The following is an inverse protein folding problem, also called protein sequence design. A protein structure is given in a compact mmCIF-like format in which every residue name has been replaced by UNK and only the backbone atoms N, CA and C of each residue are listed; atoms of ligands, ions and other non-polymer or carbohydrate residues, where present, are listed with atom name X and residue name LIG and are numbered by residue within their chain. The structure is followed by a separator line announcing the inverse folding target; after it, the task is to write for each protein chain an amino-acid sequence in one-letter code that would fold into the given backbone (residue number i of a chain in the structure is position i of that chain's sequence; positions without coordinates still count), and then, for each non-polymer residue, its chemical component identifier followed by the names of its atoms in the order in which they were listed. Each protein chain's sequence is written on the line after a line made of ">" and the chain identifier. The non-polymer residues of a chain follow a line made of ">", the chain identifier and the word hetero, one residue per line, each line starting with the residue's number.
data_IF_734551416891
#
_entry.id   IF_734551416891
#
_cell.length_a   1.000
_cell.length_b   1.000
_cell.length_c   1.000
_cell.angle_alpha   90.00
_cell.angle_beta   90.00
_cell.angle_gamma   90.00
#
_symmetry.space_group_name_H-M   'P 1'
#
loop_
_entity.id
_entity.type
_entity.pdbx_description
1 polymer ?
#
# COMPACT_ATOMS: atom_id res chain seq x y z
N UNK A 1 -6.53 14.54 4.38
CA UNK A 1 -7.26 14.36 5.32
C UNK A 1 -7.88 12.90 5.26
N UNK A 2 -8.76 12.01 5.81
CA UNK A 2 -8.86 10.52 5.85
C UNK A 2 -10.29 10.88 6.34
N UNK A 3 -11.35 10.44 5.89
CA UNK A 3 -12.58 10.02 6.56
C UNK A 3 -13.04 8.90 6.26
N UNK A 4 -14.09 8.44 7.45
CA UNK A 4 -14.74 7.14 7.02
C UNK A 4 -16.73 7.44 6.89
N UNK A 5 -16.98 7.11 5.88
CA UNK A 5 -18.13 6.90 5.32
C UNK A 5 -18.87 5.79 5.28
N UNK A 6 -20.48 5.96 5.52
CA UNK A 6 -21.67 5.25 5.30
C UNK A 6 -21.53 4.71 4.07
N UNK A 7 -22.14 3.58 3.52
CA UNK A 7 -22.39 3.51 2.44
C UNK A 7 -23.33 4.14 1.40
N UNK A 8 -24.09 5.35 2.12
CA UNK A 8 -24.94 6.36 1.11
C UNK A 8 -23.96 7.80 1.88
N UNK A 9 -22.93 7.56 1.92
CA UNK A 9 -22.07 8.82 1.78
C UNK A 9 -22.00 9.81 3.09
N UNK A 10 -22.62 9.11 4.44
CA UNK A 10 -22.32 10.25 5.15
C UNK A 10 -21.47 9.57 6.15
N UNK A 11 -20.71 10.98 6.67
CA UNK A 11 -19.40 11.01 7.35
C UNK A 11 -19.66 10.62 8.57
N UNK A 12 -19.35 9.51 8.87
CA UNK A 12 -18.53 8.24 10.51
C UNK A 12 -18.02 9.75 10.93
N UNK A 13 -16.69 9.53 10.64
CA UNK A 13 -15.31 10.27 11.03
C UNK A 13 -14.77 10.92 10.27
N UNK A 14 -13.97 12.04 10.19
CA UNK A 14 -12.72 13.03 9.74
C UNK A 14 -11.55 12.79 10.73
N UNK A 15 -10.57 12.84 10.08
CA UNK A 15 -9.11 13.14 10.72
C UNK A 15 -8.25 13.68 9.81
N UNK A 16 -7.67 14.93 10.37
CA UNK A 16 -6.25 15.50 9.39
C UNK A 16 -4.83 14.69 9.72
N UNK A 17 -4.87 13.79 8.81
CA UNK A 17 -3.28 13.16 8.90
C UNK A 17 -2.19 14.37 8.94
N UNK A 18 -2.34 15.06 8.55
CA UNK A 18 -1.34 15.99 8.08
C UNK A 18 -1.53 17.26 9.70
N UNK A 19 -2.26 17.40 9.92
CA UNK A 19 -2.24 18.29 11.08
C UNK A 19 -1.72 17.50 12.58
N UNK A 20 -2.16 16.13 12.72
CA UNK A 20 -2.05 15.14 13.68
C UNK A 20 -0.79 14.57 13.59
N UNK A 21 -0.12 14.29 12.86
CA UNK A 21 1.10 13.40 12.60
C UNK A 21 2.24 14.27 11.30
N UNK A 22 2.08 15.63 11.13
CA UNK A 22 2.81 16.34 10.61
C UNK A 22 3.62 15.58 9.03
N UNK A 23 3.22 14.69 8.44
CA UNK A 23 4.04 14.04 7.20
C UNK A 23 4.18 15.24 6.67
N UNK A 24 5.80 15.32 6.16
CA UNK A 24 5.86 16.16 5.04
C UNK A 24 5.75 15.30 4.01
N UNK A 25 5.41 16.15 2.60
CA UNK A 25 5.10 15.49 1.14
C UNK A 25 6.49 16.58 0.74
N UNK A 26 7.23 16.23 -0.21
CA UNK A 26 8.21 17.11 -1.08
C UNK A 26 7.23 17.07 -2.24
N UNK A 27 6.90 16.47 -3.32
CA UNK A 27 6.21 16.62 -4.38
C UNK A 27 4.47 16.48 -4.21
N UNK A 28 3.91 17.77 -4.22
CA UNK A 28 2.29 18.06 -4.64
C UNK A 28 1.62 17.71 -4.05
N UNK A 29 2.08 16.91 -2.71
CA UNK A 29 0.43 16.16 -1.50
C UNK A 29 0.06 14.52 -2.59
N UNK A 30 1.05 13.63 -2.59
CA UNK A 30 0.62 12.33 -3.12
C UNK A 30 0.53 11.82 -2.05
N UNK A 31 -0.59 11.07 -2.09
CA UNK A 31 -0.52 10.17 -1.01
C UNK A 31 -0.64 8.80 -1.22
N UNK A 32 -0.72 7.82 -0.19
CA UNK A 32 -0.75 5.93 -0.69
C UNK A 32 -2.59 5.73 -0.42
N UNK A 33 -2.96 4.91 -1.55
CA UNK A 33 -4.64 4.90 -1.09
C UNK A 33 -4.61 4.04 0.39
N UNK A 34 -5.68 4.54 1.32
CA UNK A 34 -5.58 3.32 2.52
C UNK A 34 -5.72 1.84 2.12
N UNK A 35 -5.19 0.88 3.08
CA UNK A 35 -5.69 -0.56 2.86
C UNK A 35 -6.89 -0.78 4.17
N UNK A 36 -7.78 -1.49 3.80
CA UNK A 36 -8.74 -2.25 5.02
C UNK A 36 -8.20 -3.38 5.29
N UNK A 37 -8.54 -3.87 6.22
CA UNK A 37 -8.29 -5.17 6.86
C UNK A 37 -8.79 -5.88 7.75
N UNK A 38 -9.84 -6.61 8.10
CA UNK A 38 -10.51 -6.83 8.90
C UNK A 38 -11.55 -5.49 9.51
N UNK A 39 -11.48 -4.92 10.74
CA UNK A 39 -11.93 -3.82 11.12
C UNK A 39 -10.82 -2.62 11.30
N UNK A 40 -9.76 -2.86 10.55
CA UNK A 40 -8.82 -1.23 10.39
C UNK A 40 -8.56 -0.73 8.96
N UNK A 41 -8.84 0.46 8.84
CA UNK A 41 -8.45 1.01 8.13
C UNK A 41 -6.92 1.52 8.23
N UNK A 42 -5.75 0.89 7.06
CA UNK A 42 -3.96 1.47 7.68
C UNK A 42 -4.13 2.32 6.60
N UNK A 43 -3.16 3.25 7.08
CA UNK A 43 -2.48 4.41 5.44
C UNK A 43 -0.96 4.19 6.12
N UNK A 44 -0.55 4.74 5.31
CA UNK A 44 1.10 5.11 5.17
C UNK A 44 0.94 6.58 5.04
N UNK A 45 1.93 7.73 5.85
CA UNK A 45 2.21 8.65 5.97
C UNK A 45 3.50 8.93 5.18
N UNK A 46 3.86 9.44 3.63
CA UNK A 46 4.44 9.34 2.90
C UNK A 46 5.42 10.76 3.55
N UNK A 47 6.83 10.73 3.67
CA UNK A 47 7.62 11.36 4.59
C UNK A 47 8.99 10.94 3.65
N UNK A 48 9.66 12.96 3.59
CA UNK A 48 11.11 12.78 2.84
C UNK A 48 12.04 13.65 3.67
N UNK A 49 13.48 13.51 3.35
CA UNK A 49 14.28 13.44 4.83
C UNK A 49 14.60 15.26 4.32
N UNK A 50 13.67 16.17 3.62
CA UNK A 50 14.23 17.29 3.07
C UNK A 50 14.13 18.33 4.42
N UNK A 51 15.01 18.85 4.85
CA UNK A 51 15.06 19.63 5.67
C UNK A 51 15.09 19.01 7.18
N UNK A 52 15.50 19.95 8.11
CA UNK A 52 15.84 19.47 10.06
C UNK A 52 14.27 18.89 10.74
N UNK A 53 13.45 19.16 9.69
CA UNK A 53 12.01 18.58 10.40
C UNK A 53 11.60 17.40 9.93
N UNK A 54 12.24 16.57 8.56
CA UNK A 54 11.66 15.79 8.50
C UNK A 54 12.02 14.84 9.47
N UNK A 55 10.12 13.88 9.33
CA UNK A 55 10.50 12.60 10.44
C UNK A 55 11.44 11.75 10.02
N UNK A 56 12.03 10.77 11.42
CA UNK A 56 12.82 9.98 11.34
C UNK A 56 12.24 8.71 11.16
N UNK A 57 11.26 8.48 10.68
CA UNK A 57 10.92 7.51 10.13
C UNK A 57 9.33 7.19 9.40
N UNK A 58 9.43 6.81 8.51
CA UNK A 58 8.07 7.07 7.64
C UNK A 58 6.52 5.97 8.86
N UNK A 59 6.17 6.42 8.53
CA UNK A 59 4.78 5.60 9.92
C UNK A 59 3.62 5.16 8.98
N UNK A 60 3.19 4.13 9.28
CA UNK A 60 1.97 3.27 9.10
C UNK A 60 0.95 3.19 10.45
N UNK A 61 -0.38 4.20 10.25
CA UNK A 61 -1.36 4.15 11.27
C UNK A 61 -2.73 3.25 10.67
N UNK A 62 -2.84 2.46 11.54
CA UNK A 62 -4.05 1.67 11.63
C UNK A 62 -5.18 2.53 12.85
N UNK A 63 -6.45 2.64 11.84
CA UNK A 63 -7.33 3.17 12.58
C UNK A 63 -8.82 2.14 12.44
N UNK A 64 -9.43 2.45 13.74
CA UNK A 64 -10.74 1.25 13.65
C UNK A 64 -11.83 2.35 12.33
N UNK A 65 -11.94 1.34 11.65
CA UNK A 65 -13.18 2.00 10.15
C UNK A 65 -13.78 2.49 10.48
N UNK A 66 -14.64 2.26 11.76
CA UNK A 66 -15.65 2.23 12.50
C UNK A 66 -15.78 3.86 13.11
N UNK A 67 -14.52 4.44 13.62
CA UNK A 67 -14.40 5.36 14.96
C UNK A 67 -13.59 6.01 14.34
N UNK A 68 -12.80 5.65 13.79
CA UNK A 68 -11.63 6.56 13.22
C UNK A 68 -10.61 6.56 14.09
N UNK A 69 -10.60 5.77 15.46
CA UNK A 69 -9.48 5.74 16.63
C UNK A 69 -8.45 4.90 16.08
N UNK A 70 -7.15 5.51 16.57
CA UNK A 70 -6.19 4.71 16.20
C UNK A 70 -5.46 3.78 17.10
N UNK A 71 -5.33 2.75 16.32
CA UNK A 71 -5.19 1.39 16.70
C UNK A 71 -4.18 0.83 17.16
N UNK A 72 -3.22 1.09 16.58
CA UNK A 72 -1.93 0.83 16.45
C UNK A 72 -0.84 2.40 15.51
N UNK A 73 -0.01 2.87 15.87
CA UNK A 73 1.28 3.35 15.19
C UNK A 73 2.37 2.28 14.64
N UNK A 74 3.18 2.26 13.65
CA UNK A 74 4.33 1.70 13.45
C UNK A 74 5.28 2.14 12.65
N UNK A 75 6.75 1.75 12.66
CA UNK A 75 7.80 2.47 12.47
C UNK A 75 8.62 1.52 11.86
N UNK A 76 8.33 0.66 10.79
CA UNK A 76 8.59 -0.22 10.45
C UNK A 76 10.50 -0.36 9.63
N UNK A 77 10.64 1.17 9.14
CA UNK A 77 11.55 1.41 8.06
C UNK A 77 12.97 2.43 8.94
N UNK A 78 13.62 1.99 8.44
CA UNK A 78 15.21 3.10 8.54
C UNK A 78 14.49 4.63 8.19
N UNK A 79 15.83 5.55 8.64
CA UNK A 79 15.50 6.71 7.91
C UNK A 79 14.87 6.76 7.00
N UNK A 80 13.81 7.93 6.45
CA UNK A 80 13.74 8.15 5.26
C UNK A 80 14.19 8.75 4.12
N UNK A 81 15.00 8.49 2.69
CA UNK A 81 15.91 9.03 1.96
C UNK A 81 14.96 9.65 1.02
N UNK A 82 14.05 9.62 0.86
CA UNK A 82 12.97 10.39 -0.07
C UNK A 82 11.68 9.28 -0.09
N UNK A 83 10.18 10.49 -0.21
CA UNK A 83 9.21 9.53 -0.48
C UNK A 83 8.66 8.55 -1.51
N UNK A 84 7.88 7.84 -0.28
CA UNK A 84 7.21 6.25 -0.86
C UNK A 84 5.39 6.32 -1.49
N UNK A 85 5.25 6.08 -2.46
CA UNK A 85 4.39 5.93 -3.49
C UNK A 85 4.02 4.42 -3.03
N UNK A 86 4.41 3.44 -2.36
CA UNK A 86 4.12 2.06 -2.73
C UNK A 86 2.76 1.64 -2.37
N UNK A 87 1.91 0.84 -2.84
CA UNK A 87 0.56 0.66 -2.61
C UNK A 87 1.37 -0.58 -1.72
N UNK A 88 -0.04 -0.59 -0.26
CA UNK A 88 -0.06 -1.77 0.41
C UNK A 88 -0.81 -2.97 0.37
N UNK A 89 -0.29 -4.15 0.26
CA UNK A 89 -1.03 -5.16 0.12
C UNK A 89 -1.15 -6.14 0.88
N UNK A 90 -2.29 -6.72 1.13
CA UNK A 90 -2.40 -7.77 2.13
C UNK A 90 -2.00 -9.08 1.68
N UNK A 91 -0.86 -9.73 1.88
CA UNK A 91 -0.36 -11.65 1.81
C UNK A 91 -0.47 -12.67 2.81
N UNK A 92 -0.40 -13.30 2.58
CA UNK A 92 -0.29 -14.56 3.39
C UNK A 92 1.09 -15.22 3.25
N UNK A 93 2.13 -15.64 4.16
CA UNK A 93 3.31 -16.36 3.84
C UNK A 93 3.21 -17.59 5.15
N UNK A 94 3.37 -18.38 4.96
CA UNK A 94 3.33 -19.65 5.63
C UNK A 94 1.98 -19.49 6.81
N UNK A 95 0.81 -19.60 6.33
CA UNK A 95 -0.04 -19.05 7.30
C UNK A 95 -0.33 -17.62 7.70
N UNK A 96 0.23 -16.92 7.93
CA UNK A 96 0.11 -15.18 8.61
C UNK A 96 0.09 -14.23 7.51
N UNK A 97 -0.62 -13.57 7.86
CA UNK A 97 -1.02 -12.46 7.07
C UNK A 97 -0.15 -11.47 7.31
N UNK A 98 0.31 -10.71 6.55
CA UNK A 98 1.08 -9.39 6.30
C UNK A 98 1.17 -8.46 5.67
N UNK A 99 1.15 -7.37 5.88
CA UNK A 99 0.99 -5.70 4.95
C UNK A 99 2.50 -5.97 4.69
N UNK A 100 2.52 -6.18 3.60
CA UNK A 100 3.76 -5.53 2.81
C UNK A 100 3.51 -4.51 1.63
N UNK A 101 4.76 -3.78 1.69
CA UNK A 101 5.05 -2.39 0.85
C UNK A 101 6.20 -1.84 0.71
N UNK A 102 6.55 -1.07 0.18
CA UNK A 102 7.83 -0.59 -0.11
C UNK A 102 8.11 0.51 0.71
N UNK A 103 8.96 1.11 1.53
CA UNK A 103 9.29 2.19 2.14
C UNK A 103 10.05 3.55 1.77
N UNK A 104 10.05 4.72 2.60
CA UNK A 104 10.60 5.70 1.70
C UNK A 104 12.54 5.31 2.26
N UNK A 105 13.08 4.61 2.89
CA UNK A 105 14.37 4.27 2.94
C UNK A 105 14.85 2.89 1.49
N UNK A 106 14.24 3.12 0.88
CA UNK A 106 14.71 2.21 0.10
C UNK A 106 14.28 0.24 0.41
N UNK A 107 13.69 0.19 1.88
CA UNK A 107 13.49 -0.94 1.46
C UNK A 107 12.16 -1.48 1.61
N UNK A 108 11.57 -2.92 1.33
CA UNK A 108 10.87 -3.84 1.46
C UNK A 108 10.41 -3.93 2.50
N UNK A 109 9.62 -3.68 2.89
CA UNK A 109 8.56 -4.02 4.21
C UNK A 109 7.59 -5.24 5.05
N UNK A 110 7.49 -5.54 5.52
CA UNK A 110 6.15 -6.69 5.83
C UNK A 110 6.02 -5.78 7.93
N UNK A 111 4.83 -5.90 8.26
CA UNK A 111 4.15 -5.65 9.38
C UNK A 111 3.00 -6.85 9.36
N UNK A 112 2.40 -7.09 10.82
CA UNK A 112 1.36 -7.24 11.15
C UNK A 112 0.03 -6.33 11.23
N UNK A 113 -0.59 -7.11 10.30
CA UNK A 113 -1.67 -5.74 9.94
C UNK A 113 -2.40 -5.02 11.23
N UNK A 114 -2.88 -6.72 12.18
CA UNK A 114 -3.60 -6.42 13.08
C UNK A 114 -2.89 -5.66 14.23
N UNK A 115 -1.67 -5.74 14.43
CA UNK A 115 -0.40 -5.17 15.49
C UNK A 115 0.15 -4.10 15.33
N UNK A 116 0.60 -4.02 14.26
CA UNK A 116 1.80 -3.03 13.62
C UNK A 116 2.96 -3.62 13.88
N UNK A 117 3.09 -4.89 14.17
CA UNK A 117 4.46 -5.64 14.37
C UNK A 117 5.72 -5.61 13.34
N UNK A 118 6.83 -5.07 12.96
CA UNK A 118 7.86 -5.12 12.26
C UNK A 118 7.72 -6.66 11.65
N UNK A 119 7.67 -7.53 10.85
CA UNK A 119 8.30 -8.59 10.33
C UNK A 119 9.34 -8.96 9.97
N UNK A 120 9.87 -7.74 8.93
CA UNK A 120 10.84 -8.17 8.31
C UNK A 120 11.54 -6.86 7.49
N UNK A 121 12.20 -6.76 7.09
CA UNK A 121 12.69 -5.59 6.26
C UNK A 121 13.88 -5.76 5.28
N UNK A 122 13.88 -5.68 3.73
CA UNK A 122 15.00 -5.51 2.93
C UNK A 122 15.12 -4.68 2.47
N UNK A 123 16.62 -3.79 2.51
CA UNK A 123 16.86 -2.44 1.67
C UNK A 123 17.44 -2.73 0.40
N UNK A 124 17.09 -2.45 -0.26
CA UNK A 124 17.23 -2.51 -2.10
C UNK A 124 17.75 -1.61 -3.14
N UNK A 125 17.24 -0.25 -2.51
CA UNK A 125 17.24 0.90 -3.32
C UNK A 125 18.21 1.84 -2.08
N UNK A 126 18.82 2.79 -2.85
CA UNK A 126 19.17 4.56 -2.53
C UNK A 126 18.00 5.17 -1.99
N UNK A 127 16.89 5.02 -2.41
CA UNK A 127 15.42 6.15 -2.66
C UNK A 127 14.17 4.93 -1.92
N UNK A 128 13.36 5.67 -2.06
CA UNK A 128 12.10 5.77 -1.42
C UNK A 128 11.41 4.22 -2.54
N UNK A 129 11.02 3.20 -2.07
CA UNK A 129 10.10 2.34 -3.25
C UNK A 129 8.78 2.83 -3.76
N UNK A 130 8.48 3.09 -4.82
CA UNK A 130 7.45 3.68 -5.34
C UNK A 130 6.30 2.69 -6.10
N UNK A 131 6.60 1.00 -6.18
CA UNK A 131 6.10 0.02 -7.12
C UNK A 131 5.65 -0.98 -5.47
N UNK A 132 4.39 -1.82 -5.79
CA UNK A 132 3.42 -2.62 -5.12
C UNK A 132 4.91 -4.24 -4.75
N UNK A 133 5.03 -4.34 -3.42
CA UNK A 133 5.46 -5.67 -3.19
C UNK A 133 4.18 -6.96 -3.58
N UNK A 134 4.56 -7.85 -4.43
CA UNK A 134 3.19 -8.93 -4.31
C UNK A 134 3.92 -10.54 -4.27
N UNK A 135 3.35 -11.26 -3.93
CA UNK A 135 3.41 -12.79 -3.40
C UNK A 135 2.91 -13.63 -4.46
N UNK A 136 3.95 -14.63 -5.20
CA UNK A 136 3.79 -15.79 -5.95
C UNK A 136 4.76 -17.08 -5.09
N UNK A 137 3.21 -17.79 -4.69
CA UNK A 137 3.84 -18.99 -3.78
C UNK A 137 4.99 -18.41 -3.09
N UNK A 138 5.94 -19.21 -3.01
CA UNK A 138 6.65 -18.59 -1.56
C UNK A 138 7.60 -17.26 -1.93
N UNK A 139 7.42 -16.56 -2.89
CA UNK A 139 8.41 -15.97 -3.54
C UNK A 139 7.96 -14.29 -3.05
N UNK A 140 8.57 -13.69 -2.99
CA UNK A 140 7.90 -12.10 -2.89
C UNK A 140 8.52 -11.21 -4.19
N UNK A 141 8.13 -10.47 -4.61
CA UNK A 141 8.34 -9.78 -6.15
C UNK A 141 8.24 -8.39 -5.70
N UNK A 142 9.53 -7.31 -5.92
CA UNK A 142 9.36 -5.97 -6.41
C UNK A 142 10.28 -5.54 -7.29
N UNK A 143 10.34 -4.42 -7.27
CA UNK A 143 10.90 -3.50 -8.16
C UNK A 143 10.89 -2.38 -7.86
N UNK A 144 12.09 -1.34 -7.89
CA UNK A 144 12.02 0.20 -8.26
C UNK A 144 12.87 0.62 -9.17
N UNK A 145 13.01 2.17 -9.80
CA UNK A 145 12.98 2.81 -10.77
C UNK A 145 14.60 3.74 -9.85
N UNK A 146 14.73 3.77 -9.12
CA UNK A 146 15.74 4.47 -8.76
C UNK A 146 17.29 3.74 -8.31
N UNK A 147 18.67 4.38 -7.74
CA UNK A 147 19.78 4.04 -7.93
C UNK A 147 19.45 2.48 -7.23
N UNK A 148 20.38 1.61 -7.86
CA UNK A 148 20.98 0.52 -6.61
C UNK A 148 22.02 0.66 -5.64
N UNK A 149 22.26 -0.14 -4.50
CA UNK A 149 22.88 0.03 -3.69
C UNK A 149 24.09 -0.12 -4.07
N UNK A 150 24.55 -0.90 -5.18
CA UNK A 150 25.86 -2.01 -5.33
C UNK A 150 26.24 -1.92 -6.99
N UNK A 151 25.74 -0.97 -7.82
CA UNK A 151 25.95 -0.49 -9.10
C UNK A 151 25.53 1.02 -9.08
N UNK A 152 26.06 1.44 -10.76
CA UNK A 152 25.38 3.00 -11.27
C UNK A 152 24.26 2.41 -12.16
N UNK A 153 23.77 1.20 -12.20
CA UNK A 153 22.32 1.30 -13.01
C UNK A 153 20.76 1.51 -12.11
N UNK A 154 20.29 2.21 -13.25
CA UNK A 154 18.92 2.51 -12.21
C UNK A 154 17.93 1.44 -12.51
N UNK A 155 17.32 1.30 -11.38
CA UNK A 155 16.46 0.38 -11.30
C UNK A 155 16.84 -1.26 -11.34
N UNK A 156 15.70 -1.90 -10.68
CA UNK A 156 16.04 -3.71 -10.66
C UNK A 156 14.67 -4.19 -10.52
N UNK A 157 14.32 -5.10 -10.77
CA UNK A 157 13.33 -5.95 -10.43
C UNK A 157 13.56 -7.11 -10.05
N UNK A 158 13.28 -8.04 -9.17
CA UNK A 158 13.84 -8.97 -7.86
C UNK A 158 12.91 -9.44 -7.40
N UNK A 159 13.01 -11.18 -7.24
CA UNK A 159 12.58 -11.97 -6.56
C UNK A 159 13.17 -12.80 -5.28
N UNK A 160 12.76 -12.25 -3.63
CA UNK A 160 13.11 -12.71 -2.39
C UNK A 160 12.73 -13.47 -1.89
N UNK A 161 12.89 -14.11 -0.83
CA UNK A 161 12.28 -15.06 0.18
C UNK A 161 11.65 -14.38 1.40
N UNK A 162 10.68 -14.20 1.58
CA UNK A 162 10.15 -13.02 2.46
C UNK A 162 9.22 -14.37 4.09
N UNK A 163 9.66 -15.01 3.52
CA UNK A 163 9.70 -16.29 5.15
C UNK A 163 10.59 -16.43 6.55
N UNK A 164 11.69 -15.44 6.26
CA UNK A 164 12.49 -15.15 7.10
C UNK A 164 12.13 -13.82 7.66
N UNK A 165 12.95 -13.17 9.14
CA UNK A 165 12.20 -12.10 10.05
C UNK A 165 13.30 -11.82 10.33
N UNK A 166 13.12 -10.21 10.82
CA UNK A 166 14.59 -9.05 10.94
C UNK A 166 14.84 -8.48 9.51
N UNK A 167 16.19 -8.07 9.89
CA UNK A 167 16.90 -7.75 8.87
C UNK A 167 17.11 -8.58 7.85
N UNK A 168 16.72 -8.89 6.63
CA UNK A 168 16.95 -9.54 5.45
C UNK A 168 18.23 -9.34 4.93
N UNK A 169 19.19 -9.63 4.14
CA UNK A 169 20.44 -9.49 3.27
C UNK A 169 20.10 -10.06 1.62
N UNK A 170 21.15 -10.01 1.10
CA UNK A 170 20.96 -10.13 -0.53
C UNK A 170 20.71 -11.70 -0.43
N UNK A 171 21.44 -12.89 0.46
CA UNK A 171 21.23 -14.08 0.76
C UNK A 171 19.57 -14.20 0.47
N UNK A 172 18.72 -13.44 0.87
CA UNK A 172 17.40 -13.94 0.28
C UNK A 172 16.84 -13.50 -0.97
N UNK A 173 17.92 -12.67 -1.72
CA UNK A 173 17.39 -12.58 -2.83
C UNK A 173 17.42 -13.91 -3.51
N UNK A 174 16.40 -14.27 -4.58
CA UNK A 174 16.34 -15.50 -5.04
C UNK A 174 16.81 -15.30 -6.58
N UNK A 175 16.98 -14.18 -7.30
CA UNK A 175 17.23 -13.46 -8.72
C UNK A 175 17.09 -11.69 -8.58
N UNK A 176 17.80 -11.30 -9.40
CA UNK A 176 17.91 -9.72 -9.40
C UNK A 176 17.72 -9.58 -10.82
N UNK A 177 17.42 -9.08 -11.64
CA UNK A 177 17.35 -8.05 -12.95
C UNK A 177 17.54 -6.37 -13.06
N UNK A 178 18.92 -6.30 -12.69
CA UNK A 178 19.24 -4.69 -13.14
C UNK A 178 19.06 -4.08 -14.21
N UNK A 179 18.46 -2.38 -14.30
CA UNK A 179 18.60 -1.53 -15.35
C UNK A 179 17.59 -1.97 -15.87
N UNK A 180 16.26 -2.70 -15.39
CA UNK A 180 15.02 -2.65 -15.23
C UNK A 180 14.25 -1.14 -14.30
N UNK A 181 14.21 0.11 -14.95
CA UNK A 181 13.09 1.28 -14.51
C UNK A 181 12.36 0.76 -13.91
N UNK A 182 11.60 0.63 -13.07
CA UNK A 182 10.13 0.11 -12.75
C UNK A 182 8.78 1.42 -11.97
N UNK A 183 9.95 2.18 -11.91
CA UNK A 183 9.38 3.62 -11.37
C UNK A 183 8.29 3.32 -10.74
N UNK A 184 6.98 3.78 -11.13
CA UNK A 184 5.36 3.94 -10.43
C UNK A 184 4.77 2.72 -10.45
N UNK A 185 5.20 2.06 -11.56
CA UNK A 185 4.15 1.30 -12.38
C UNK A 185 4.41 -0.81 -11.46
N UNK A 186 3.16 -0.82 -10.91
CA UNK A 186 3.77 -2.15 -9.91
C UNK A 186 3.37 -3.48 -11.00
N UNK A 187 4.33 -3.94 -11.03
CA UNK A 187 4.02 -6.06 -11.54
C UNK A 187 2.81 -6.51 -11.62
N UNK A 188 2.31 -7.08 -12.16
CA UNK A 188 1.32 -8.67 -11.90
C UNK A 188 1.47 -9.43 -12.45
N UNK A 189 1.18 -10.79 -11.83
CA UNK A 189 1.28 -12.43 -11.75
C UNK A 189 0.58 -13.12 -12.45
N UNK A 190 1.00 -13.39 -13.52
CA UNK A 190 -0.26 -14.82 -14.56
C UNK A 190 0.79 -15.74 -14.54
N UNK A 191 0.45 -17.25 -13.34
CA UNK A 191 1.07 -18.19 -13.18
C UNK A 191 2.55 -18.01 -13.20
N UNK A 192 3.06 -18.50 -14.14
CA UNK A 192 4.94 -18.42 -14.09
C UNK A 192 5.55 -17.25 -15.18
N UNK A 193 4.48 -16.31 -14.89
CA UNK A 193 4.80 -15.03 -15.59
C UNK A 193 4.98 -13.82 -14.61
N UNK A 194 5.58 -12.50 -14.82
CA UNK A 194 5.68 -11.42 -14.27
C UNK A 194 5.37 -10.73 -15.76
N UNK A 195 4.63 -9.74 -15.50
CA UNK A 195 4.02 -8.90 -16.65
C UNK A 195 4.60 -7.09 -15.79
N UNK A 196 5.44 -6.14 -16.21
CA UNK A 196 5.20 -4.79 -15.36
C UNK A 196 5.80 -4.06 -16.68
N UNK A 197 5.12 -2.92 -16.63
CA UNK A 197 5.26 -1.83 -17.75
C UNK A 197 6.85 -1.16 -16.99
N UNK A 198 7.74 -0.74 -17.99
CA UNK A 198 8.68 -0.01 -17.14
C UNK A 198 8.23 1.96 -17.26
N UNK A 199 9.36 3.22 -17.08
CA UNK A 199 9.13 4.64 -16.73
C UNK A 199 8.97 4.69 -18.28
N UNK A 200 9.40 3.99 -19.30
CA UNK A 200 9.47 4.25 -20.73
C UNK A 200 8.22 4.10 -21.58
N UNK A 201 6.91 3.87 -20.56
CA UNK A 201 6.23 3.10 -21.23
C UNK A 201 6.74 1.50 -22.09
N UNK A 202 7.81 0.74 -21.84
CA UNK A 202 7.62 -0.69 -22.60
C UNK A 202 6.99 -1.84 -21.72
N UNK A 203 6.49 -2.50 -21.77
CA UNK A 203 5.87 -3.75 -20.97
C UNK A 203 6.76 -4.87 -21.56
N UNK A 204 7.37 -5.60 -20.02
CA UNK A 204 8.18 -6.56 -19.97
C UNK A 204 7.17 -7.67 -19.74
N UNK A 205 7.74 -8.84 -19.92
CA UNK A 205 7.64 -9.89 -19.31
C UNK A 205 8.86 -10.68 -18.83
N UNK A 206 9.17 -10.97 -17.61
CA UNK A 206 10.02 -11.78 -16.95
C UNK A 206 9.23 -13.49 -16.48
N UNK A 207 10.01 -14.64 -16.81
CA UNK A 207 10.21 -15.69 -15.86
C UNK A 207 9.87 -15.42 -14.71
N UNK A 208 8.56 -15.88 -14.09
CA UNK A 208 8.97 -15.57 -12.54
C UNK A 208 9.72 -16.57 -11.63
N UNK A 209 10.21 -17.35 -11.86
CA UNK A 209 11.27 -18.30 -11.33
C UNK A 209 12.62 -17.53 -11.26
N UNK A 210 13.03 -17.35 -12.71
CA UNK A 210 14.52 -17.07 -13.03
C UNK A 210 14.96 -15.70 -12.89
N UNK A 211 13.51 -14.68 -13.48
CA UNK A 211 13.76 -13.08 -13.60
C UNK A 211 14.34 -12.86 -14.81
N UNK A 212 14.45 -14.11 -16.01
CA UNK A 212 14.76 -14.04 -17.49
C UNK A 212 13.89 -13.23 -17.95
N UNK A 213 13.87 -12.03 -18.72
CA UNK A 213 12.51 -11.30 -19.66
C UNK A 213 12.72 -12.49 -20.85
N UNK A 214 11.49 -12.18 -21.02
CA UNK A 214 10.79 -13.28 -21.82
C UNK A 214 10.93 -12.60 -22.92
N UNK A 215 10.08 -11.50 -22.82
CA UNK A 215 9.70 -10.39 -24.22
C UNK A 215 9.67 -8.99 -23.52
N UNK A 216 9.78 -7.96 -24.82
CA UNK A 216 9.14 -6.93 -24.08
C UNK A 216 8.58 -5.71 -25.61
N UNK A 217 7.24 -5.16 -25.10
CA UNK A 217 6.69 -4.67 -26.20
C UNK A 217 6.51 -2.86 -26.12
N UNK A 218 6.84 -2.28 -26.84
CA UNK A 218 6.56 -0.33 -26.62
C UNK A 218 4.62 -0.06 -26.82
N UNK A 219 4.65 0.14 -25.54
CA UNK A 219 3.53 1.18 -25.33
C UNK A 219 3.39 2.43 -25.65
N UNK A 220 4.57 3.05 -25.43
CA UNK A 220 4.59 4.41 -25.84
C UNK A 220 5.77 5.13 -25.04
N UNK A 221 6.03 6.42 -25.03
CA UNK A 221 7.59 6.52 -24.56
C UNK A 221 7.43 7.12 -23.06
N UNK A 222 6.26 7.00 -21.95
CA UNK A 222 6.12 6.95 -20.76
C UNK A 222 4.72 6.69 -20.10
N UNK A 223 5.23 6.01 -18.61
CA UNK A 223 4.43 5.33 -18.22
C UNK A 223 3.88 5.51 -16.74
N UNK A 224 3.29 5.90 -16.18
CA UNK A 224 2.90 5.79 -14.36
C UNK A 224 1.91 4.49 -14.51
N UNK A 225 0.97 4.20 -14.87
CA UNK A 225 -0.16 3.65 -14.37
C UNK A 225 0.71 2.06 -14.21
N UNK A 226 0.10 1.16 -13.07
CA UNK A 226 0.37 -0.36 -13.53
C UNK A 226 -0.87 -1.07 -14.36
N UNK A 227 0.09 -2.23 -14.94
CA UNK A 227 -1.12 -2.68 -15.72
C UNK A 227 -1.64 -3.47 -14.96
N UNK A 228 -3.40 -4.15 -15.47
CA UNK A 228 -3.83 -4.68 -15.07
C UNK A 228 -4.67 -5.86 -15.85
N UNK A 229 -4.50 -7.14 -15.27
CA UNK A 229 -4.27 -8.09 -15.83
C UNK A 229 -5.78 -8.57 -15.21
N UNK A 230 -6.79 -8.95 -15.91
CA UNK A 230 -8.25 -9.43 -16.12
C UNK A 230 -8.54 -10.47 -17.31
N UNK A 231 -9.41 -11.57 -16.73
CA UNK A 231 -9.62 -12.49 -18.13
C UNK A 231 -8.66 -12.65 -18.57
N UNK A 232 -7.38 -12.88 -18.77
CA UNK A 232 -6.12 -13.22 -19.61
C UNK A 232 -6.14 -12.45 -20.84
N UNK A 233 -6.29 -10.86 -20.44
CA UNK A 233 -5.91 -9.59 -20.85
C UNK A 233 -5.12 -8.78 -19.65
N UNK A 234 -4.57 -7.76 -20.74
CA UNK A 234 -3.71 -6.78 -19.88
C UNK A 234 -3.76 -5.47 -20.58
N UNK A 235 -4.40 -4.81 -19.62
CA UNK A 235 -4.84 -3.25 -19.47
C UNK A 235 -4.00 -2.19 -19.09
N UNK A 236 -3.25 -1.32 -20.18
CA UNK A 236 -2.91 -0.78 -19.79
C UNK A 236 -3.25 0.77 -20.77
N UNK A 237 -3.07 1.69 -19.66
CA UNK A 237 -3.40 3.43 -19.93
C UNK A 237 -1.93 3.90 -19.78
N UNK A 238 -1.57 4.87 -20.82
CA UNK A 238 -0.12 5.68 -20.72
C UNK A 238 -0.09 7.04 -21.03
N UNK A 239 0.63 7.46 -20.04
CA UNK A 239 0.83 9.31 -20.01
C UNK A 239 1.01 10.02 -21.43
N UNK A 240 0.99 9.48 -22.59
CA UNK A 240 0.48 9.66 -23.82
C UNK A 240 -0.73 9.81 -24.16
N UNK A 241 -1.56 9.41 -23.59
CA UNK A 241 -2.70 9.12 -23.86
C UNK A 241 -3.74 7.94 -24.59
N UNK A 242 -2.58 6.74 -24.76
CA UNK A 242 -3.57 5.84 -25.10
C UNK A 242 -3.93 4.65 -24.42
N UNK A 243 -4.94 3.95 -24.28
CA UNK A 243 -4.84 3.12 -23.54
C UNK A 243 -4.79 1.52 -24.72
N UNK A 244 -4.68 0.35 -24.18
CA UNK A 244 -4.67 -0.83 -24.23
C UNK A 244 -5.46 -1.98 -24.42
N UNK A 245 -5.55 -3.09 -25.04
CA UNK A 245 -6.24 -4.22 -24.57
C UNK A 245 -4.85 -5.08 -24.93
N UNK A 246 -4.30 -6.37 -24.48
CA UNK A 246 -2.98 -6.63 -24.83
C UNK A 246 -3.73 -8.11 -24.38
N UNK A 247 -3.08 -9.09 -25.55
CA UNK A 247 -2.87 -10.55 -24.56
C UNK A 247 -2.06 -11.10 -24.96
N UNK A 248 -0.92 -11.76 -23.72
CA UNK A 248 0.11 -12.10 -23.36
C UNK A 248 0.18 -13.50 -24.42
N UNK A 249 0.79 -14.01 -24.48
CA UNK A 249 1.64 -15.24 -25.00
C UNK A 249 3.10 -15.31 -24.41
N UNK A 250 3.21 -16.57 -24.93
CA UNK A 250 4.77 -17.24 -24.15
C UNK A 250 5.97 -16.24 -24.83
N UNK A 251 5.77 -16.07 -25.71
CA UNK A 251 7.09 -15.27 -26.60
C UNK A 251 6.49 -13.91 -27.24
N UNK A 252 5.35 -13.64 -26.95
CA UNK A 252 5.26 -12.26 -27.39
C UNK A 252 3.84 -11.98 -26.63
N UNK A 253 3.48 -10.78 -27.17
CA UNK A 253 1.94 -9.60 -27.06
C UNK A 253 1.08 -9.32 -28.26
N UNK A 254 0.05 -9.96 -28.21
CA UNK A 254 -1.09 -9.61 -29.32
C UNK A 254 -1.49 -8.11 -28.78
N UNK A 255 -1.49 -7.23 -29.70
CA UNK A 255 -2.47 -6.01 -28.88
C UNK A 255 -3.68 -6.08 -29.88
N UNK A 256 -4.84 -6.08 -29.12
CA UNK A 256 -6.29 -6.59 -29.22
C UNK A 256 -6.74 -5.16 -29.54
N UNK A 257 -6.59 -4.36 -28.65
CA UNK A 257 -7.02 -3.21 -29.33
C UNK A 257 -6.34 -2.02 -28.61
N UNK A 258 -5.56 -0.96 -29.13
CA UNK A 258 -5.10 0.35 -29.12
C UNK A 258 -5.89 1.56 -29.65
N UNK A 259 -6.57 2.88 -28.39
CA UNK A 259 -7.25 3.71 -28.32
C UNK A 259 -6.63 5.01 -28.04
N UNK A 260 -6.37 6.36 -29.06
CA UNK A 260 -5.51 7.22 -28.55
C UNK A 260 -6.87 7.82 -28.02
N UNK A 261 -7.05 8.35 -26.69
CA UNK A 261 -8.01 9.80 -26.12
C UNK A 261 -8.14 10.87 -26.30
N UNK A 262 -9.22 10.83 -26.21
CA UNK A 262 -9.56 12.77 -26.63
C UNK A 262 -8.74 13.77 -26.35
N UNK A 263 -8.54 14.85 -26.53
CA UNK A 263 -7.42 15.79 -26.21
C UNK A 263 -8.21 16.44 -25.42
N UNK A 264 -7.12 16.25 -24.06
CA UNK A 264 -7.74 17.21 -22.47
C UNK A 264 -8.37 18.42 -22.82
N UNK A 265 -9.11 18.62 -21.96
CA UNK A 265 -9.65 20.29 -21.82
C UNK A 265 -8.98 20.63 -20.81
N UNK A 266 -8.54 20.23 -19.85
CA UNK A 266 -7.95 20.66 -18.84
C UNK A 266 -6.50 20.96 -18.81
N UNK A 267 -6.58 22.18 -19.27
CA UNK A 267 -5.17 23.11 -19.67
C UNK A 267 -4.19 22.95 -18.78
N UNK A 268 -3.84 21.74 -18.13
CA UNK A 268 -2.30 21.87 -16.88
C UNK A 268 -1.40 22.36 -18.17
N UNK A 269 -1.11 22.25 -19.45
CA UNK A 269 0.07 22.82 -20.01
C UNK A 269 -0.52 23.27 -21.28
N UNK A 270 -0.01 23.91 -21.89
CA UNK A 270 -0.31 25.23 -23.34
C UNK A 270 -0.67 24.43 -24.41
N UNK A 271 -0.36 23.01 -24.68
CA UNK A 271 0.02 22.50 -25.45
C UNK A 271 -1.82 21.74 -25.13
N UNK A 272 -2.30 21.02 -26.41
CA UNK A 272 -3.20 20.24 -26.69
C UNK A 272 -2.40 18.84 -27.00
N UNK A 273 -2.74 18.09 -25.62
CA UNK A 273 -2.34 17.16 -25.66
C UNK A 273 -3.63 15.80 -25.41
N UNK A 274 -3.47 14.58 -26.04
CA UNK A 274 -4.39 13.14 -25.35
C UNK A 274 -4.52 13.33 -23.91
N UNK A 275 -6.03 12.75 -23.38
CA UNK A 275 -5.73 12.69 -21.98
C UNK A 275 -4.80 11.84 -21.64
N UNK A 276 -3.81 12.30 -20.51
CA UNK A 276 -2.89 11.60 -19.94
C UNK A 276 -3.88 10.17 -18.70
N UNK A 277 -3.38 9.14 -18.99
CA UNK A 277 -3.89 7.86 -17.85
C UNK A 277 -2.34 7.99 -16.70
N UNK A 278 -2.85 8.61 -15.70
CA UNK A 278 -1.78 8.16 -14.81
C UNK A 278 -2.28 7.21 -13.71
N UNK A 279 -3.72 6.88 -13.55
CA UNK A 279 -4.11 6.27 -12.84
C UNK A 279 -4.43 4.58 -13.18
N UNK A 280 -3.81 3.45 -12.57
CA UNK A 280 -4.03 2.29 -12.97
C UNK A 280 -5.55 1.34 -13.53
N UNK A 281 -6.00 0.78 -14.07
CA UNK A 281 -7.22 0.42 -14.22
C UNK A 281 -7.84 -0.75 -13.10
N UNK A 282 -9.09 -1.17 -13.04
CA UNK A 282 -9.81 -1.70 -12.18
C UNK A 282 -10.60 -2.84 -12.92
N UNK A 283 -10.68 -3.93 -12.41
CA UNK A 283 -11.89 -4.26 -13.47
C UNK A 283 -13.24 -4.90 -12.23
N UNK A 284 -14.27 -5.02 -12.44
CA UNK A 284 -15.51 -5.05 -11.40
C UNK A 284 -16.70 -5.68 -12.33
N UNK A 285 -17.57 -6.32 -12.35
CA UNK A 285 -18.55 -6.41 -12.72
C UNK A 285 -18.64 -6.46 -14.25
N UNK A 286 -17.53 -7.49 -14.90
CA UNK A 286 -17.60 -7.95 -16.04
C UNK A 286 -17.10 -6.38 -17.13
N UNK A 287 -16.87 -5.41 -16.32
CA UNK A 287 -16.06 -4.09 -16.89
C UNK A 287 -14.50 -3.71 -16.26
N UNK A 288 -13.92 -3.08 -17.78
CA UNK A 288 -13.20 -2.32 -17.12
C UNK A 288 -13.36 -0.84 -16.66
N UNK A 289 -12.53 -0.55 -15.91
CA UNK A 289 -12.58 1.00 -15.37
C UNK A 289 -11.41 1.55 -15.33
N UNK A 290 -10.73 3.06 -15.89
CA UNK A 290 -10.03 3.83 -15.99
C UNK A 290 -10.18 5.25 -15.96
N UNK A 291 -9.43 6.03 -15.41
CA UNK A 291 -9.33 7.45 -15.75
C UNK A 291 -7.97 8.16 -16.13
N UNK A 292 -8.46 9.09 -17.15
CA UNK A 292 -7.42 9.91 -17.59
C UNK A 292 -7.61 11.35 -16.86
N UNK A 293 -7.09 12.11 -17.25
CA UNK A 293 -7.28 13.46 -16.75
C UNK A 293 -8.21 14.24 -16.47
N UNK A 294 -9.27 13.79 -17.69
CA UNK A 294 -10.88 14.43 -17.75
C UNK A 294 -11.58 13.35 -17.40
N UNK A 295 -11.78 12.28 -17.95
CA UNK A 295 -12.94 11.76 -18.20
C UNK A 295 -12.62 9.95 -17.38
N UNK A 296 -13.95 9.78 -16.74
CA UNK A 296 -13.66 8.06 -16.07
C UNK A 296 -14.60 7.03 -17.31
N UNK A 297 -13.41 6.15 -17.96
CA UNK A 297 -14.17 5.38 -18.28
C UNK A 297 -14.32 4.25 -18.05
N UNK A 298 -15.47 3.19 -19.02
CA UNK A 298 -15.66 1.81 -18.41
C UNK A 298 -15.92 1.29 -19.73
N UNK A 299 -15.44 0.63 -19.61
CA UNK A 299 -15.55 -0.47 -20.84
C UNK A 299 -15.68 -1.90 -20.50
N UNK A 300 -17.00 -2.25 -21.29
CA UNK A 300 -17.98 -3.26 -21.39
C UNK A 300 -18.92 -3.79 -21.90
N UNK A 301 -19.65 -4.78 -21.90
CA UNK A 301 -20.95 -4.87 -22.59
C UNK A 301 -21.96 -4.07 -21.98
N UNK A 302 -22.78 -3.41 -23.12
CA UNK A 302 -23.44 -2.34 -22.75
C UNK A 302 -24.91 -2.79 -22.04
N UNK A 303 -24.84 -3.61 -21.74
CA UNK A 303 -25.83 -4.27 -20.89
C UNK A 303 -25.13 -5.32 -19.76
N UNK A 304 -24.91 -5.14 -18.62
CA UNK A 304 -24.64 -6.32 -17.56
C UNK A 304 -25.62 -6.49 -16.85
N UNK A 305 -26.10 -7.46 -16.57
CA UNK A 305 -27.47 -7.83 -15.36
C UNK A 305 -26.64 -7.39 -14.21
N UNK A 306 -27.15 -6.35 -13.60
CA UNK A 306 -27.38 -5.81 -12.59
C UNK A 306 -26.95 -6.84 -11.06
N UNK A 307 -25.78 -7.72 -11.19
CA UNK A 307 -25.22 -8.30 -9.93
C UNK A 307 -25.83 -7.97 -8.64
N UNK A 308 -26.77 -8.04 -7.64
CA UNK A 308 -26.56 -7.65 -6.30
C UNK A 308 -25.24 -7.74 -5.63
N UNK A 309 -24.76 -6.83 -5.03
CA UNK A 309 -23.20 -6.59 -4.19
C UNK A 309 -23.45 -7.45 -2.80
N UNK A 310 -22.78 -8.56 -3.25
CA UNK A 310 -22.80 -9.10 -1.14
C UNK A 310 -21.48 -8.53 -0.82
N UNK A 311 -21.66 -7.76 0.23
CA UNK A 311 -20.21 -8.09 1.14
C UNK A 311 -19.67 -9.26 1.21
N UNK A 312 -17.86 -9.23 1.04
CA UNK A 312 -17.35 -10.35 1.27
C UNK A 312 -16.51 -9.83 2.57
N UNK A 313 -17.50 -10.83 3.65
CA UNK A 313 -16.63 -10.61 5.06
C UNK A 313 -15.20 -11.70 4.92
N UNK A 314 -14.03 -10.08 5.19
CA UNK A 314 -13.47 -10.80 5.77
C UNK A 314 -13.03 -11.12 6.67
N UNK A 315 -12.91 -12.21 7.06
CA UNK A 315 -13.13 -12.87 8.29
C UNK A 315 -11.66 -12.51 9.06
N UNK A 316 -11.47 -11.99 9.96
CA UNK A 316 -10.36 -11.69 10.76
C UNK A 316 -10.07 -13.27 10.85
N UNK A 317 -8.33 -13.24 11.01
CA UNK A 317 -7.85 -15.03 11.50
C UNK A 317 -8.20 -14.94 12.48
N UNK A 318 -8.76 -15.87 13.59
CA UNK A 318 -8.22 -16.38 14.68
C UNK A 318 -7.61 -16.84 15.04
N UNK A 319 -6.93 -16.27 16.46
CA UNK A 319 -5.40 -16.75 16.97
C UNK A 319 -6.06 -17.47 17.91
N UNK A 320 -5.22 -18.49 18.02
CA UNK A 320 -4.83 -20.10 18.66
C UNK A 320 -3.46 -19.91 19.50
N UNK A 321 -3.60 -20.79 20.61
CA UNK A 321 -2.78 -21.19 21.71
C UNK A 321 -2.67 -19.83 23.14
N UNK A 322 -1.59 -19.78 23.29
CA UNK A 322 -1.14 -18.65 24.45
C UNK A 322 -1.32 -17.29 23.61
N UNK A 323 -1.30 -16.33 24.51
CA UNK A 323 -1.36 -15.00 24.40
C UNK A 323 0.26 -14.38 24.46
N UNK A 324 0.42 -14.24 23.34
CA UNK A 324 1.69 -13.46 23.28
C UNK A 324 1.78 -11.86 23.26
N UNK A 325 0.91 -11.45 22.83
CA UNK A 325 0.96 -9.76 22.69
C UNK A 325 -0.32 -8.85 23.87
N UNK A 326 0.16 -7.89 23.55
CA UNK A 326 -1.21 -6.94 24.68
C UNK A 326 -1.01 -5.73 23.89
N UNK A 327 -2.09 -5.28 23.53
CA UNK A 327 -2.43 -3.97 22.85
C UNK A 327 -3.34 -3.48 23.34
N UNK A 328 -3.05 -1.97 23.46
CA UNK A 328 -4.15 -1.48 24.52
C UNK A 328 -4.74 -0.13 22.72
N UNK A 329 -5.92 -0.19 22.80
CA UNK A 329 -6.70 0.50 21.81
C UNK A 329 -7.77 1.44 22.51
N UNK A 330 -8.03 2.69 21.92
CA UNK A 330 -7.43 3.43 21.11
C UNK A 330 -5.46 3.77 21.84
N UNK A 331 -4.46 3.82 20.87
CA UNK A 331 -3.33 3.58 21.10
C UNK A 331 -2.77 5.32 21.52
N UNK A 332 -3.32 6.06 20.83
CA UNK A 332 -2.86 7.73 20.74
C UNK A 332 -4.36 8.19 20.52
N UNK A 333 -4.09 9.38 21.40
CA UNK A 333 -5.58 10.30 21.37
C UNK A 333 -5.48 11.04 21.52
N UNK A 334 -6.11 13.10 21.75
CA UNK A 334 -6.37 13.77 22.00
C UNK A 334 -7.53 13.92 22.60
N UNK A 335 -7.33 14.83 24.10
CA UNK A 335 -8.11 14.58 24.98
C UNK A 335 -8.34 16.14 25.92
N UNK A 336 -9.37 16.26 25.92
CA UNK A 336 -9.48 17.46 26.80
C UNK A 336 -9.23 17.18 28.35
N UNK A 337 -9.55 18.24 29.39
CA UNK A 337 -9.57 18.32 30.86
C UNK A 337 -11.03 17.74 31.27
N UNK A 338 -10.91 16.77 31.65
CA UNK A 338 -12.44 16.10 31.96
C UNK A 338 -13.15 15.18 31.29
N UNK A 339 -12.43 14.78 29.77
CA UNK A 339 -12.88 13.57 28.78
C UNK A 339 -12.88 12.53 29.44
N UNK A 340 -13.37 11.86 28.98
CA UNK A 340 -13.20 9.75 29.40
C UNK A 340 -13.69 9.43 28.31
N UNK A 341 -12.10 8.39 28.09
CA UNK A 341 -12.16 7.81 27.15
C UNK A 341 -12.35 6.08 27.36
N UNK A 342 -13.07 5.10 26.94
CA UNK A 342 -12.45 4.00 27.31
C UNK A 342 -11.20 3.18 26.56
N UNK A 343 -10.63 2.67 27.02
CA UNK A 343 -9.33 1.75 26.63
C UNK A 343 -9.62 0.12 26.71
N UNK A 344 -9.38 -0.27 25.29
CA UNK A 344 -9.28 -1.92 25.56
C UNK A 344 -8.22 -2.43 25.16
N UNK A 345 -7.99 -3.74 26.45
CA UNK A 345 -6.65 -4.25 26.26
C UNK A 345 -7.00 -5.56 25.26
N UNK A 346 -6.37 -5.83 24.04
CA UNK A 346 -6.74 -6.82 23.42
C UNK A 346 -5.29 -8.21 23.09
N UNK A 347 -5.86 -9.13 23.36
CA UNK A 347 -4.38 -9.79 23.62
C UNK A 347 -4.35 -10.85 21.90
N UNK A 348 -3.19 -11.30 21.48
CA UNK A 348 -2.60 -11.25 20.08
C UNK A 348 -2.01 -12.78 20.94
N UNK A 349 -2.01 -14.16 19.60
CA UNK A 349 -1.09 -14.80 19.36
C UNK A 349 0.63 -14.62 19.39
N UNK A 350 1.59 -15.41 19.33
CA UNK A 350 2.82 -15.65 18.70
C UNK A 350 2.87 -14.92 16.91
N UNK A 351 1.58 -14.96 16.40
CA UNK A 351 1.66 -14.82 14.64
C UNK A 351 0.76 -13.24 14.56
N UNK A 352 -0.23 -12.55 15.57
CA UNK A 352 -0.45 -11.26 16.05
C UNK A 352 -1.38 -11.68 15.65
N UNK A 353 -2.35 -12.69 15.64
CA UNK A 353 -3.85 -12.98 15.47
C UNK A 353 -4.48 -12.66 16.73
N UNK A 354 -5.58 -12.38 16.41
CA UNK A 354 -6.50 -11.40 17.57
C UNK A 354 -7.04 -12.82 18.50
N UNK A 355 -6.65 -12.75 19.63
CA UNK A 355 -7.24 -13.92 20.51
C UNK A 355 -8.66 -13.30 21.12
N UNK A 356 -8.48 -12.68 21.90
CA UNK A 356 -9.63 -11.92 22.94
C UNK A 356 -9.41 -10.73 23.27
N UNK A 357 -10.78 -10.01 23.43
CA UNK A 357 -10.61 -8.88 25.17
C UNK A 357 -9.85 -9.57 26.19
N UNK A 358 -9.08 -8.98 27.29
CA UNK A 358 -8.39 -9.25 28.47
C UNK A 358 -9.41 -8.85 29.30
N UNK A 359 -10.10 -9.70 29.87
CA UNK A 359 -11.18 -9.82 30.68
C UNK A 359 -10.81 -9.41 32.35
N UNK A 360 -9.55 -9.28 32.58
CA UNK A 360 -8.95 -8.82 33.68
C UNK A 360 -7.77 -8.17 33.32
N UNK A 361 -7.50 -7.06 33.31
CA UNK A 361 -6.30 -6.38 33.09
C UNK A 361 -6.43 -5.50 34.11
N UNK A 362 -5.20 -5.53 34.53
CA UNK A 362 -4.67 -4.66 36.16
C UNK A 362 -4.23 -3.02 34.94
N UNK A 363 -4.67 -2.10 35.46
CA UNK A 363 -4.63 -0.44 34.66
C UNK A 363 -3.71 0.42 35.85
N UNK A 364 -2.26 1.05 35.13
CA UNK A 364 -1.64 2.43 36.07
C UNK A 364 -2.05 3.22 35.09
N UNK A 365 -2.01 4.42 35.57
CA UNK A 365 -1.83 5.66 34.26
C UNK A 365 -0.22 6.74 34.90
N UNK A 366 0.52 7.11 34.00
CA UNK A 366 1.70 7.42 34.38
C UNK A 366 1.88 8.60 33.92
N UNK A 367 2.39 9.97 33.97
CA UNK A 367 2.60 11.02 33.35
C UNK A 367 1.21 11.65 33.09
N UNK A 368 0.29 11.33 33.29
CA UNK A 368 -0.92 12.20 33.32
C UNK A 368 -1.26 12.26 34.53
N UNK A 369 -2.64 13.67 34.98
CA UNK A 369 -3.15 13.29 36.11
C UNK A 369 -4.59 12.89 35.26
N UNK A 370 -4.95 11.97 36.45
CA UNK A 370 -6.33 10.95 35.94
C UNK A 370 -6.28 9.55 36.82
N UNK A 371 -7.61 9.87 36.41
CA UNK A 371 -8.10 8.03 37.05
C UNK A 371 -7.78 7.20 35.50
N UNK A 372 -7.39 5.51 35.85
CA UNK A 372 -7.93 4.64 35.35
C UNK A 372 -8.56 3.50 36.04
N UNK A 373 -9.65 3.24 35.66
CA UNK A 373 -10.14 2.24 36.04
C UNK A 373 -11.16 1.36 35.22
N UNK A 374 -11.29 -0.02 35.14
CA UNK A 374 -11.66 -1.24 34.42
C UNK A 374 -11.79 -0.61 32.78
N UNK A 375 -10.25 -0.15 32.49
CA UNK A 375 -9.88 0.48 31.01
C UNK A 375 -11.17 1.60 31.06
N UNK A 376 -11.62 2.40 32.05
CA UNK A 376 -12.09 3.86 31.47
C UNK A 376 -11.07 4.97 32.01
N UNK A 377 -10.49 5.83 31.10
CA UNK A 377 -9.50 6.28 31.43
C UNK A 377 -10.02 7.85 31.56
N UNK A 378 -10.00 8.38 32.81
CA UNK A 378 -10.90 10.09 33.03
C UNK A 378 -9.61 10.97 33.30
N UNK A 379 -9.25 12.07 32.59
CA UNK A 379 -8.84 13.45 32.65
C UNK A 379 -9.08 14.00 33.64
N UNK A 380 -7.79 15.01 34.00
CA UNK A 380 -8.17 15.17 35.31
C UNK A 380 -8.60 16.91 34.54
N UNK A 381 -9.71 17.09 35.49
CA UNK A 381 -10.68 18.81 34.84
C UNK A 381 -9.77 19.79 35.04
N UNK A 382 -8.71 19.81 36.23
CA UNK A 382 -7.52 20.99 36.54
C UNK A 382 -6.55 20.54 35.23
N UNK A 383 -6.07 20.09 34.35
CA UNK A 383 -5.11 19.60 33.60
C UNK A 383 -5.09 20.92 32.89
N UNK A 384 -3.89 21.17 32.94
CA UNK A 384 -3.24 22.15 32.03
C UNK A 384 -2.25 21.46 30.96
N UNK A 385 -2.29 21.60 30.12
CA UNK A 385 -1.47 21.41 28.91
C UNK A 385 -0.57 20.42 29.08
N UNK A 386 0.25 19.21 28.02
CA UNK A 386 1.14 18.62 27.97
C UNK A 386 1.73 18.74 26.72
#
# INVERSE_FOLDING_TARGET
>A
LLAGLTRDGKRLWERSITEEFSPFTTHGGRTVSPIVDGNLAIVSTPTSTWGAQANRAQRFIALDKRTGDIVWISTPGGRPYDTSYSPMNIVTVNGARLLVTGGSDGAALAIRPQTGEPVWRLVVAKRGLNTGILLAGTMAILSHGDENLDTNEMGMIAAFDPTAKGELGKQHIKWAVKGFVGGYSSAVIDGDRIYQADNSATLHAFDLQTGRQLWKHSLGPIQKASVLLAAGKIYAGTESGKFFVLRPHADRVEVLSEVELPISQEGLFTQKVPEPVVASASAARGRVYFVSSDTLYAIGPKKTAAQPWKPVAQAMEAGQGAAAWVQVAPTEMVLKPGDTVQLHARLFDAQGRFLREAEKATWSLTGLKGAVTAGKLMVAPDLVGQ
#
